data_IF_180568319631
#
_entry.id   IF_180568319631
#
_cell.length_a   1.000
_cell.length_b   1.000
_cell.length_c   1.000
_cell.angle_alpha   90.00
_cell.angle_beta   90.00
_cell.angle_gamma   90.00
#
_symmetry.space_group_name_H-M   'P 1'
#
loop_
_entity.id
_entity.type
_entity.pdbx_description
1 polymer ?
#
# COMPACT_ATOMS: atom_id res chain seq x y z
N UNK A 1 -17.75 -9.39 4.98
CA UNK A 1 -16.75 -8.34 4.87
C UNK A 1 -16.93 -7.60 3.18
N UNK A 2 -17.46 -6.27 3.13
CA UNK A 2 -16.98 -5.70 1.63
C UNK A 2 -15.58 -5.55 1.71
N UNK A 3 -15.38 -6.50 0.34
CA UNK A 3 -13.93 -5.83 -0.25
C UNK A 3 -13.83 -4.65 -0.10
N UNK A 4 -12.87 -4.09 1.23
CA UNK A 4 -12.51 -2.72 0.71
C UNK A 4 -11.20 -2.36 -0.55
N UNK A 5 -10.95 -3.19 -1.08
CA UNK A 5 -10.42 -3.44 -2.30
C UNK A 5 -10.19 -2.53 -2.88
N UNK A 6 -9.15 -1.28 -3.09
CA UNK A 6 -8.97 0.11 -4.11
C UNK A 6 -8.01 -0.22 -4.85
N UNK A 7 -8.01 0.31 -6.12
CA UNK A 7 -7.18 0.72 -7.26
C UNK A 7 -5.98 1.89 -6.91
N UNK A 8 -4.73 1.59 -7.27
CA UNK A 8 -3.63 2.40 -7.03
C UNK A 8 -2.92 2.67 -8.70
N UNK A 9 -2.90 3.67 -9.09
CA UNK A 9 -1.68 4.10 -9.88
C UNK A 9 -1.24 5.39 -9.91
N UNK A 10 0.33 5.05 -10.29
CA UNK A 10 1.38 5.89 -10.65
C UNK A 10 2.35 6.03 -11.21
N UNK A 11 3.41 6.75 -11.65
CA UNK A 11 4.67 6.80 -12.38
C UNK A 11 5.78 6.74 -11.50
N UNK A 12 6.45 5.96 -11.84
CA UNK A 12 7.92 5.70 -11.19
C UNK A 12 9.15 5.68 -12.43
N UNK A 13 10.31 6.71 -12.53
CA UNK A 13 11.02 6.41 -13.13
C UNK A 13 10.37 5.99 -14.68
N UNK A 14 9.92 7.11 -15.00
CA UNK A 14 8.75 6.76 -16.71
C UNK A 14 7.95 5.41 -16.28
N UNK A 15 7.94 4.59 -15.82
CA UNK A 15 7.19 3.30 -15.75
C UNK A 15 5.75 3.29 -15.22
N UNK A 16 4.96 3.49 -15.73
CA UNK A 16 3.68 3.22 -15.39
C UNK A 16 3.33 2.07 -14.71
N UNK A 17 2.99 2.34 -13.06
CA UNK A 17 2.01 1.34 -12.58
C UNK A 17 0.74 1.23 -12.22
N UNK A 18 -0.04 0.30 -12.30
CA UNK A 18 -1.32 -0.11 -11.96
C UNK A 18 -1.21 -1.34 -10.70
N UNK A 19 -2.15 -1.07 -9.86
CA UNK A 19 -2.27 -2.14 -9.06
C UNK A 19 -3.46 -2.49 -8.26
N UNK A 20 -3.69 -2.82 -7.18
CA UNK A 20 -4.85 -2.87 -6.19
C UNK A 20 -3.97 -2.85 -4.91
N UNK A 21 -4.91 -2.18 -3.88
CA UNK A 21 -4.65 -2.67 -2.24
C UNK A 21 -5.54 -3.19 -2.12
N UNK A 22 -5.29 -4.56 -0.93
CA UNK A 22 -6.23 -4.79 -0.03
C UNK A 22 -6.04 -4.64 1.55
N UNK A 23 -6.78 -4.38 2.29
CA UNK A 23 -6.51 -3.87 3.77
C UNK A 23 -6.61 -4.97 4.51
N UNK A 24 -5.45 -5.23 5.52
CA UNK A 24 -6.00 -6.31 6.51
C UNK A 24 -7.39 -5.80 7.80
N UNK A 25 -7.99 -6.99 8.27
CA UNK A 25 -8.40 -6.80 9.20
C UNK A 25 -7.73 -6.02 10.22
N UNK A 26 -6.71 -5.91 10.68
CA UNK A 26 -6.03 -5.22 11.65
C UNK A 26 -5.78 -4.06 11.34
N UNK A 27 -6.91 -3.25 12.54
CA UNK A 27 -7.00 -1.75 12.59
C UNK A 27 -5.80 -0.85 13.75
N UNK A 28 -5.82 0.59 14.10
CA UNK A 28 -5.27 0.44 14.77
C UNK A 28 -5.86 1.38 16.02
N UNK A 29 -5.91 2.03 16.51
CA UNK A 29 -6.43 2.65 17.73
C UNK A 29 -7.99 3.61 17.39
N UNK A 30 -7.52 4.37 15.97
CA UNK A 30 -8.13 5.13 14.68
C UNK A 30 -9.01 4.45 14.04
N UNK A 31 -9.38 3.25 14.20
CA UNK A 31 -10.25 1.66 12.77
C UNK A 31 -9.60 1.97 11.75
N UNK A 32 -8.07 2.12 11.58
CA UNK A 32 -7.47 2.18 10.50
C UNK A 32 -6.56 0.92 10.31
N UNK A 33 -6.71 0.76 8.99
CA UNK A 33 -5.87 -0.89 8.87
C UNK A 33 -4.47 -0.87 9.21
N UNK A 34 -3.57 -0.99 9.45
CA UNK A 34 -2.40 -1.10 10.09
C UNK A 34 -1.75 -1.99 8.29
N UNK A 35 -2.23 -3.06 8.03
CA UNK A 35 -1.27 -3.36 6.78
C UNK A 35 -2.34 -4.16 5.73
N UNK A 36 -1.81 -3.77 4.11
CA UNK A 36 -2.18 -3.61 3.27
C UNK A 36 -1.41 -4.87 2.12
N UNK A 37 -1.99 -5.81 1.95
CA UNK A 37 -1.92 -6.25 0.70
C UNK A 37 -1.82 -5.78 -1.17
N UNK A 38 -0.80 -5.43 -1.45
CA UNK A 38 -0.35 -4.78 -2.58
C UNK A 38 0.05 -5.76 -3.77
N UNK A 39 -0.68 -5.41 -4.77
CA UNK A 39 -0.26 -5.89 -6.35
C UNK A 39 0.07 -5.19 -7.12
N UNK A 40 1.05 -5.16 -7.61
CA UNK A 40 1.60 -4.07 -8.97
C UNK A 40 1.54 -4.73 -10.14
N UNK A 41 1.02 -4.26 -11.35
CA UNK A 41 1.38 -4.86 -12.70
C UNK A 41 1.22 -6.38 -12.43
N UNK A 42 0.19 -6.89 -12.09
CA UNK A 42 -0.33 -8.45 -11.62
C UNK A 42 1.17 -9.15 -10.67
N UNK A 43 2.17 -8.15 -9.94
CA UNK A 43 2.78 -9.24 -9.58
C UNK A 43 2.43 -8.53 -7.96
N UNK A 44 2.84 -9.44 -7.03
CA UNK A 44 2.25 -9.43 -5.23
C UNK A 44 3.90 -8.90 -4.86
N UNK A 45 3.37 -7.05 -4.95
CA UNK A 45 4.15 -6.10 -4.40
C UNK A 45 4.76 -6.71 -2.64
N UNK A 46 3.88 -7.14 -1.74
CA UNK A 46 3.89 -7.55 -0.17
C UNK A 46 3.06 -7.11 0.32
N UNK A 47 2.82 -7.12 1.40
CA UNK A 47 2.93 -6.44 2.80
C UNK A 47 2.55 -5.05 2.99
N UNK A 48 2.69 -4.03 2.51
CA UNK A 48 3.56 -2.85 3.48
C UNK A 48 2.22 -2.43 4.43
N UNK A 49 3.21 -2.68 5.78
CA UNK A 49 2.70 -1.27 7.43
C UNK A 49 2.99 -0.51 7.33
N UNK A 50 2.75 0.23 8.14
CA UNK A 50 2.43 1.88 8.61
C UNK A 50 3.44 1.51 10.17
N UNK A 51 4.72 1.71 10.38
CA UNK A 51 5.64 1.12 11.13
C UNK A 51 6.12 2.56 12.09
N UNK A 52 6.30 3.08 13.11
CA UNK A 52 7.42 4.41 13.80
C UNK A 52 7.35 5.77 12.45
N UNK A 53 6.22 6.07 11.99
CA UNK A 53 6.00 6.51 10.86
C UNK A 53 6.80 6.45 9.50
N UNK A 54 6.36 5.07 9.15
CA UNK A 54 7.17 4.91 8.45
C UNK A 54 6.74 3.85 7.42
N UNK A 55 6.67 3.81 6.11
CA UNK A 55 6.03 2.42 5.44
C UNK A 55 6.94 1.62 5.19
N UNK A 56 6.89 0.20 5.69
CA UNK A 56 7.54 -0.94 5.68
C UNK A 56 7.01 -2.30 4.63
N UNK A 57 7.73 -2.65 4.15
CA UNK A 57 7.34 -3.65 3.38
C UNK A 57 7.98 -5.12 3.81
N UNK A 58 7.09 -6.10 3.41
CA UNK A 58 7.88 -7.66 4.48
C UNK A 58 8.78 -7.83 2.81
N UNK A 59 8.77 -7.54 1.93
CA UNK A 59 9.46 -7.84 0.31
C UNK A 59 10.62 -7.13 0.71
N UNK A 60 11.54 -7.88 -0.57
CA UNK A 60 12.88 -6.45 -0.79
C UNK A 60 12.18 -6.24 -2.00
N UNK A 61 12.18 -4.46 -1.59
CA UNK A 61 12.03 -3.39 -2.69
C UNK A 61 12.40 -2.04 -2.76
N UNK A 62 12.07 -1.76 -3.56
CA UNK A 62 12.95 -0.10 -3.85
C UNK A 62 12.45 0.87 -3.18
N UNK A 63 13.07 1.76 -1.81
CA UNK A 63 12.78 2.40 -1.07
C UNK A 63 11.51 3.69 -1.85
N UNK A 64 11.92 3.53 -3.31
CA UNK A 64 11.32 5.22 -3.74
C UNK A 64 10.10 4.54 -3.80
N UNK A 65 9.59 3.23 -4.46
CA UNK A 65 8.45 2.47 -4.44
C UNK A 65 7.35 2.29 -3.64
N UNK A 66 8.00 1.77 -2.26
CA UNK A 66 7.50 1.67 -0.88
C UNK A 66 7.10 3.09 -0.74
N UNK A 67 7.62 4.31 -0.72
CA UNK A 67 7.29 5.71 -0.40
C UNK A 67 5.86 6.11 -1.27
N UNK A 68 5.88 5.54 -2.68
CA UNK A 68 5.06 5.68 -3.69
C UNK A 68 3.39 5.04 -3.27
N UNK A 69 3.70 3.72 -3.09
CA UNK A 69 2.85 2.99 -2.52
C UNK A 69 2.14 3.32 -1.73
N UNK A 70 2.56 3.82 -0.19
CA UNK A 70 2.53 4.50 0.73
C UNK A 70 1.93 5.80 0.93
N UNK A 71 2.07 6.51 0.04
CA UNK A 71 1.19 7.69 -0.51
C UNK A 71 0.01 7.80 -1.24
N UNK A 72 -0.43 6.46 -1.48
CA UNK A 72 -1.46 5.92 -2.26
C UNK A 72 -2.40 5.62 -1.67
N UNK A 73 -1.88 5.08 -0.24
CA UNK A 73 -2.43 4.63 0.50
C UNK A 73 -3.31 5.42 2.28
N UNK A 74 -2.10 6.76 2.00
CA UNK A 74 -2.52 7.75 2.62
C UNK A 74 -3.80 8.25 2.24
N UNK A 75 -2.98 8.80 0.66
CA UNK A 75 -4.04 9.32 -0.04
C UNK A 75 -5.56 8.88 -0.04
N UNK A 76 -6.14 7.59 0.10
CA UNK A 76 -7.32 6.79 0.21
C UNK A 76 -7.99 6.98 1.08
N UNK A 77 -7.23 6.63 2.55
CA UNK A 77 -7.57 6.80 4.04
C UNK A 77 -7.61 8.29 4.43
N UNK A 78 -7.19 9.05 3.89
CA UNK A 78 -6.71 10.84 4.21
C UNK A 78 -6.05 10.36 5.76
N UNK A 79 -5.01 9.91 5.71
CA UNK A 79 -3.87 9.01 7.15
C UNK A 79 -2.67 10.58 6.65
#
# INVERSE_FOLDING_TARGET
MEDTIFDISFTHDDKPYKGWVNPSDKLNDTGAPVSFHVVLNEVSFGYLSFLDCKWAVNEERPAGLVKLVGKQIEKHYQL
#
